data_IF_202320315088
#
_entry.id   IF_202320315088
#
_cell.length_a   1.000
_cell.length_b   1.000
_cell.length_c   1.000
_cell.angle_alpha   90.00
_cell.angle_beta   90.00
_cell.angle_gamma   90.00
#
_symmetry.space_group_name_H-M   'P 1'
#
loop_
_entity.id
_entity.type
_entity.pdbx_description
1 polymer ?
#
# COMPACT_ATOMS: atom_id res chain seq x y z
N UNK A 1 -6.16 11.42 7.22
CA UNK A 1 -6.45 11.24 6.68
C UNK A 1 -5.74 9.42 6.15
N UNK A 2 -6.75 9.10 5.05
CA UNK A 2 -6.40 7.79 4.26
C UNK A 2 -5.09 7.67 3.07
N UNK A 3 -4.43 8.72 2.81
CA UNK A 3 -3.25 8.80 1.99
C UNK A 3 -2.41 8.61 2.69
N UNK A 4 -2.30 9.06 4.04
CA UNK A 4 -1.40 9.16 4.63
C UNK A 4 -1.20 7.40 5.37
N UNK A 5 -2.13 7.15 5.74
CA UNK A 5 -2.42 5.78 6.15
C UNK A 5 -1.66 4.56 5.19
N UNK A 6 -2.30 4.59 4.08
CA UNK A 6 -1.75 4.37 2.92
C UNK A 6 -0.46 4.15 2.57
N UNK A 7 0.17 5.16 2.87
CA UNK A 7 1.84 5.51 2.55
C UNK A 7 2.27 4.73 3.78
N UNK A 8 1.88 4.90 5.06
CA UNK A 8 2.29 3.70 5.79
C UNK A 8 2.53 2.75 6.15
N UNK A 9 1.57 1.68 5.66
CA UNK A 9 1.06 0.85 5.48
C UNK A 9 2.12 0.52 3.97
N UNK A 10 2.45 1.39 2.89
CA UNK A 10 3.21 0.41 2.57
C UNK A 10 4.65 0.46 2.29
N UNK A 11 4.99 1.37 3.09
CA UNK A 11 6.42 1.91 3.22
C UNK A 11 6.86 0.47 3.87
N UNK A 12 5.92 0.24 5.61
CA UNK A 12 6.23 -0.78 6.36
C UNK A 12 5.81 -2.16 5.73
N UNK A 13 5.23 -2.25 4.76
CA UNK A 13 5.46 -3.24 4.08
C UNK A 13 6.52 -3.61 3.40
N UNK A 14 7.19 -2.57 2.48
CA UNK A 14 8.80 -2.58 2.05
C UNK A 14 9.57 -3.38 3.12
N UNK A 15 8.89 -2.41 4.02
CA UNK A 15 9.74 -2.69 4.87
C UNK A 15 9.90 -4.14 5.49
N UNK A 16 9.18 -4.44 5.67
CA UNK A 16 9.44 -6.15 6.18
C UNK A 16 9.44 -7.20 5.38
N UNK A 17 9.36 -6.83 3.83
CA UNK A 17 9.90 -7.19 2.98
C UNK A 17 8.92 -8.25 2.30
N UNK A 18 7.70 -7.97 2.11
CA UNK A 18 6.28 -8.24 2.11
C UNK A 18 5.94 -7.78 0.47
N UNK A 19 5.30 -8.88 -0.33
CA UNK A 19 5.17 -8.93 -1.75
C UNK A 19 4.31 -7.74 -1.90
N UNK A 20 4.35 -7.35 -3.08
CA UNK A 20 3.28 -6.40 -3.32
C UNK A 20 1.90 -6.61 -3.40
N UNK A 21 1.32 -8.02 -3.90
CA UNK A 21 0.32 -8.39 -3.29
C UNK A 21 0.03 -8.63 -2.10
N UNK A 22 0.97 -8.66 -1.04
CA UNK A 22 0.91 -8.36 0.41
C UNK A 22 0.03 -7.46 1.08
N UNK A 23 0.79 -6.62 0.07
CA UNK A 23 0.90 -4.84 0.53
C UNK A 23 -0.52 -4.48 0.10
N UNK A 24 -0.99 -5.02 -1.07
CA UNK A 24 -2.38 -4.49 -1.75
C UNK A 24 -3.69 -5.58 -0.70
N UNK A 25 -3.44 -6.36 -0.24
CA UNK A 25 -4.17 -6.89 0.65
C UNK A 25 -4.08 -6.29 1.72
N UNK A 26 -3.00 -5.69 2.46
CA UNK A 26 -3.26 -5.00 3.66
C UNK A 26 -4.02 -3.52 3.66
N UNK A 27 -3.71 -3.41 2.56
CA UNK A 27 -4.54 -1.74 2.15
C UNK A 27 -5.85 -1.98 1.89
N UNK A 28 -6.14 -2.77 1.32
CA UNK A 28 -7.08 -3.60 1.10
C UNK A 28 -8.14 -3.37 2.32
N UNK A 29 -7.84 -4.06 3.54
CA UNK A 29 -7.96 -4.72 4.93
C UNK A 29 -8.59 -3.40 6.01
N UNK A 30 -7.13 -2.80 5.65
CA UNK A 30 -7.04 -1.83 6.79
C UNK A 30 -7.71 -0.45 6.46
N UNK A 31 -7.69 -0.23 5.31
CA UNK A 31 -7.82 1.28 4.81
C UNK A 31 -9.71 0.75 4.04
N UNK A 32 -10.27 -0.60 4.32
CA UNK A 32 -11.41 -0.97 3.49
C UNK A 32 -11.67 -0.16 1.83
N UNK A 33 -10.56 -0.13 1.60
CA UNK A 33 -10.83 0.02 -0.17
C UNK A 33 -11.06 -0.88 -0.86
N UNK A 34 -11.06 -0.70 -1.92
CA UNK A 34 -11.41 -1.90 -3.12
C UNK A 34 -10.01 -2.00 -3.58
N UNK A 35 -9.41 -3.51 -4.52
CA UNK A 35 -8.19 -3.58 -5.00
C UNK A 35 -7.45 -2.35 -5.56
N UNK A 36 -8.54 -2.25 -6.63
CA UNK A 36 -8.31 -1.51 -7.55
C UNK A 36 -7.60 0.46 -6.92
N UNK A 37 -8.64 0.10 -5.76
CA UNK A 37 -7.87 1.77 -4.83
C UNK A 37 -6.80 1.20 -4.67
N UNK A 38 -6.09 -0.26 -4.04
CA UNK A 38 -5.12 -0.33 -3.34
C UNK A 38 -4.13 -0.04 -4.42
N UNK A 39 -3.88 -0.43 -5.40
CA UNK A 39 -3.33 -0.42 -6.55
C UNK A 39 -3.20 0.86 -6.96
N UNK A 40 -3.89 2.03 -6.99
CA UNK A 40 -3.73 2.99 -7.43
C UNK A 40 -2.67 4.01 -6.34
N UNK A 41 -3.23 3.60 -4.48
CA UNK A 41 -2.35 3.79 -3.51
C UNK A 41 -1.05 3.51 -3.79
N UNK A 42 -0.36 2.26 -4.21
CA UNK A 42 0.57 1.43 -4.64
C UNK A 42 1.42 1.84 -5.05
N UNK A 43 0.97 2.56 -6.36
CA UNK A 43 1.69 3.11 -7.55
C UNK A 43 2.31 3.94 -7.21
N UNK A 44 1.41 5.33 -6.46
CA UNK A 44 1.68 6.35 -6.40
C UNK A 44 2.69 6.78 -5.04
N UNK A 45 2.62 5.74 -3.69
CA UNK A 45 3.64 5.32 -2.97
C UNK A 45 4.50 4.60 -3.09
N UNK A 46 4.54 3.32 -3.86
CA UNK A 46 5.53 2.66 -3.14
C UNK A 46 6.45 2.58 -4.47
N UNK A 47 6.13 2.94 -5.49
CA UNK A 47 7.36 2.94 -6.67
C UNK A 47 8.30 3.82 -6.34
N UNK A 48 8.84 3.46 -5.74
CA UNK A 48 10.37 4.46 -5.07
C UNK A 48 10.90 4.04 -5.94
N UNK A 49 11.37 4.11 -7.20
CA UNK A 49 12.77 3.65 -7.85
C UNK A 49 13.38 4.59 -7.57
N UNK A 50 14.75 4.27 -7.26
CA UNK A 50 15.61 4.87 -7.06
C UNK A 50 16.61 4.96 -8.17
#
# INVERSE_FOLDING_TARGET
RSEGRAEEIIETGYEFGLSEQDILERLQKKLSISLQKAQEYLLMFGKRTV
#
